data_IF_129526799390
#
_entry.id   IF_129526799390
#
_cell.length_a   1.000
_cell.length_b   1.000
_cell.length_c   1.000
_cell.angle_alpha   90.00
_cell.angle_beta   90.00
_cell.angle_gamma   90.00
#
_symmetry.space_group_name_H-M   'P 1'
#
loop_
_entity.id
_entity.type
_entity.pdbx_description
1 polymer ?
#
# COMPACT_ATOMS: atom_id res chain seq x y z
N UNK A 1 -3.31 9.61 30.41
CA UNK A 1 -4.64 9.70 29.44
C UNK A 1 -4.78 8.00 29.12
N UNK A 2 -5.65 7.53 30.54
CA UNK A 2 -5.55 5.80 30.74
C UNK A 2 -6.53 5.26 29.78
N UNK A 3 -7.38 6.14 29.19
CA UNK A 3 -8.38 5.34 28.39
C UNK A 3 -8.16 5.91 26.67
N UNK A 4 -7.13 5.70 26.53
CA UNK A 4 -7.22 6.08 24.43
C UNK A 4 -6.24 5.20 24.01
N UNK A 5 -7.72 4.02 23.33
CA UNK A 5 -7.70 2.86 22.86
C UNK A 5 -7.14 2.95 21.52
N UNK A 6 -7.62 4.24 20.92
CA UNK A 6 -7.34 4.28 19.31
C UNK A 6 -6.29 5.60 19.28
N UNK A 7 -5.81 5.83 18.32
CA UNK A 7 -5.01 7.53 18.45
C UNK A 7 -4.90 7.27 16.69
N UNK A 8 -5.52 8.09 16.38
CA UNK A 8 -5.95 8.52 14.90
C UNK A 8 -5.46 10.03 14.74
N UNK A 9 -4.20 10.31 13.61
CA UNK A 9 -3.75 11.72 14.08
C UNK A 9 -4.12 11.99 12.65
N UNK A 10 -5.34 12.76 12.39
CA UNK A 10 -5.53 13.46 11.12
C UNK A 10 -5.25 15.07 11.36
N UNK A 11 -4.07 15.64 10.76
CA UNK A 11 -4.01 16.92 10.34
C UNK A 11 -4.58 17.81 9.14
N UNK A 12 -5.23 18.53 9.17
CA UNK A 12 -5.46 18.72 7.92
C UNK A 12 -4.81 19.58 6.83
N UNK A 13 -3.33 20.11 7.16
CA UNK A 13 -3.03 20.88 6.52
C UNK A 13 -1.41 20.74 6.39
N UNK A 14 -1.47 19.49 5.15
CA UNK A 14 -0.01 19.19 4.74
C UNK A 14 1.51 19.25 5.54
N UNK A 15 1.30 19.27 6.91
CA UNK A 15 2.38 19.25 8.09
C UNK A 15 2.40 18.07 9.41
N UNK A 16 1.35 16.80 8.54
CA UNK A 16 0.90 15.83 9.25
C UNK A 16 2.09 14.85 9.75
N UNK A 17 3.12 15.28 8.76
CA UNK A 17 4.24 14.09 9.37
C UNK A 17 5.61 14.71 10.39
N UNK A 18 5.43 16.18 10.42
CA UNK A 18 6.11 17.03 11.07
C UNK A 18 5.58 17.16 12.98
N UNK A 19 3.86 17.62 12.29
CA UNK A 19 3.18 17.32 14.15
C UNK A 19 2.97 15.95 14.48
N UNK A 20 2.84 15.49 13.63
CA UNK A 20 2.92 13.68 14.67
C UNK A 20 4.19 13.16 15.04
N UNK A 21 5.42 13.84 14.41
CA UNK A 21 6.44 13.53 14.91
C UNK A 21 6.91 14.42 16.60
N UNK A 22 6.59 15.61 16.28
CA UNK A 22 6.67 16.51 17.37
C UNK A 22 6.32 16.38 18.81
N UNK A 23 4.94 15.12 18.67
CA UNK A 23 3.88 14.93 19.26
C UNK A 23 4.75 13.73 20.21
N UNK A 24 5.16 12.75 19.13
CA UNK A 24 5.91 11.44 19.91
C UNK A 24 6.88 11.97 20.12
N UNK A 25 7.74 13.03 19.73
CA UNK A 25 9.52 13.27 20.64
C UNK A 25 8.99 14.31 21.94
N UNK A 26 7.59 14.71 22.25
CA UNK A 26 7.92 15.55 23.64
C UNK A 26 6.91 14.72 24.51
N UNK A 27 6.21 13.14 23.87
CA UNK A 27 5.58 12.43 24.82
C UNK A 27 7.10 11.36 25.07
N UNK A 28 8.00 10.86 24.40
CA UNK A 28 9.41 10.55 24.49
C UNK A 28 10.22 11.31 25.13
N UNK A 29 10.45 12.66 24.99
CA UNK A 29 11.29 13.77 25.91
C UNK A 29 10.55 13.29 27.48
N UNK A 30 9.54 13.60 27.68
CA UNK A 30 8.53 13.18 28.99
C UNK A 30 8.25 12.03 29.48
N UNK A 31 9.44 10.95 28.90
CA UNK A 31 9.28 9.46 29.54
C UNK A 31 7.74 9.08 29.12
N UNK A 32 6.66 9.64 28.81
CA UNK A 32 5.43 9.04 28.46
C UNK A 32 5.58 7.85 27.80
N UNK A 33 4.60 6.85 28.56
CA UNK A 33 4.25 5.44 27.32
C UNK A 33 2.52 5.71 26.76
N UNK A 34 2.11 5.51 25.90
CA UNK A 34 0.89 5.50 25.96
C UNK A 34 0.68 3.91 25.36
N UNK A 35 0.45 2.96 26.10
CA UNK A 35 0.12 1.26 26.09
C UNK A 35 -1.08 1.34 25.62
N UNK A 36 -2.11 2.17 25.81
CA UNK A 36 -3.54 1.92 25.35
C UNK A 36 -3.59 1.88 23.75
N UNK A 37 -2.28 2.63 23.26
CA UNK A 37 -2.40 2.94 21.97
C UNK A 37 -2.56 1.33 20.94
N UNK A 38 -3.15 0.66 20.45
CA UNK A 38 -2.63 0.01 19.46
C UNK A 38 -2.85 -0.25 17.89
N UNK A 39 -2.87 0.67 17.64
CA UNK A 39 -3.50 1.19 16.38
C UNK A 39 -2.88 2.41 15.75
N UNK A 40 -1.93 2.45 14.76
CA UNK A 40 -1.83 3.63 14.42
C UNK A 40 -1.16 3.73 12.95
N UNK A 41 -1.59 5.02 12.13
CA UNK A 41 -1.63 5.21 10.79
C UNK A 41 -0.75 6.64 10.88
N UNK A 42 0.27 6.33 9.31
CA UNK A 42 0.96 7.36 9.09
C UNK A 42 1.70 7.22 7.65
N UNK A 43 1.32 8.72 7.28
CA UNK A 43 2.09 9.37 5.79
C UNK A 43 3.80 9.03 6.25
N UNK A 44 4.42 8.38 5.65
CA UNK A 44 6.06 8.36 6.01
C UNK A 44 6.77 8.89 4.90
N UNK A 45 6.79 10.51 5.43
CA UNK A 45 7.42 11.11 4.68
C UNK A 45 9.50 11.13 4.72
N UNK A 46 9.66 11.95 3.30
CA UNK A 46 11.42 11.14 4.10
C UNK A 46 12.17 11.55 4.64
N UNK A 47 11.37 12.90 5.53
CA UNK A 47 12.28 13.50 7.24
C UNK A 47 11.80 13.13 8.86
N UNK A 48 11.10 12.38 8.38
CA UNK A 48 9.81 12.26 9.97
C UNK A 48 10.64 11.02 10.10
N UNK A 49 11.12 10.78 11.71
CA UNK A 49 11.29 9.90 12.17
C UNK A 49 10.34 8.75 13.03
N UNK A 50 10.13 7.72 12.52
CA UNK A 50 9.14 6.83 12.92
C UNK A 50 9.44 6.69 15.18
N UNK A 51 8.37 6.70 15.79
CA UNK A 51 9.13 6.65 16.90
C UNK A 51 8.02 6.07 17.52
N UNK A 52 7.65 4.63 17.81
CA UNK A 52 6.54 3.37 17.95
C UNK A 52 6.90 3.26 19.81
N UNK A 53 8.44 3.62 20.14
CA UNK A 53 8.45 2.92 21.09
C UNK A 53 7.52 3.87 22.49
N UNK A 54 7.03 4.99 21.94
CA UNK A 54 6.09 5.53 22.71
C UNK A 54 4.75 4.70 22.55
N UNK A 55 4.16 4.21 21.75
CA UNK A 55 3.24 3.21 21.80
C UNK A 55 3.61 1.53 22.25
N UNK A 56 3.76 1.45 23.37
CA UNK A 56 4.12 0.10 23.49
C UNK A 56 2.93 -1.05 23.66
N UNK A 57 1.78 -0.56 23.40
CA UNK A 57 0.48 -1.66 22.99
C UNK A 57 0.13 -1.70 21.44
N UNK A 58 1.24 -0.98 20.48
CA UNK A 58 1.17 -1.09 19.21
C UNK A 58 1.15 -2.23 18.79
N UNK A 59 -0.29 -2.78 18.23
CA UNK A 59 -0.38 -4.31 17.18
C UNK A 59 -0.91 -4.23 16.12
N UNK A 60 -1.28 -2.77 15.39
CA UNK A 60 -1.37 -1.88 14.30
C UNK A 60 -0.93 -1.43 13.64
N UNK A 61 -0.52 -1.25 12.44
CA UNK A 61 0.38 -0.43 11.88
C UNK A 61 0.06 -0.38 10.60
N UNK A 62 -0.26 1.08 9.78
CA UNK A 62 -0.55 1.52 8.83
C UNK A 62 0.32 2.57 8.14
N UNK A 63 1.33 2.45 7.25
CA UNK A 63 2.38 2.84 6.81
C UNK A 63 2.06 3.31 5.20
N UNK A 64 2.42 4.50 5.07
CA UNK A 64 1.93 5.25 3.51
C UNK A 64 3.99 5.68 3.00
N UNK A 65 4.09 4.75 2.09
CA UNK A 65 5.47 4.48 1.43
C UNK A 65 5.91 5.97 -0.07
N UNK A 66 6.20 6.77 0.47
CA UNK A 66 6.69 7.83 -0.88
C UNK A 66 6.96 7.32 -1.71
N UNK A 67 6.81 7.66 -2.86
CA UNK A 67 7.08 7.25 -4.38
C UNK A 67 8.89 7.51 -4.48
N UNK A 68 9.44 6.39 -5.13
CA UNK A 68 10.86 6.01 -4.85
C UNK A 68 11.62 5.79 -4.05
N UNK A 69 10.98 5.43 -3.14
CA UNK A 69 11.71 4.97 -1.73
C UNK A 69 11.12 3.31 -1.00
N UNK A 70 11.55 2.59 -0.64
CA UNK A 70 11.25 1.80 0.20
C UNK A 70 11.17 1.42 1.40
N UNK A 71 10.30 0.26 1.88
CA UNK A 71 10.33 0.43 3.58
C UNK A 71 11.38 0.47 4.20
N UNK A 72 12.42 -0.20 3.89
CA UNK A 72 13.84 0.09 4.50
C UNK A 72 14.15 1.38 5.00
N UNK A 73 14.14 2.14 3.77
CA UNK A 73 14.61 3.50 3.78
C UNK A 73 13.62 4.58 4.44
N UNK A 74 12.72 4.27 5.16
CA UNK A 74 12.12 5.22 6.20
C UNK A 74 12.70 5.44 6.93
N UNK A 75 13.00 7.08 7.87
CA UNK A 75 13.87 7.36 8.66
C UNK A 75 13.20 6.32 10.02
N UNK A 76 14.04 5.47 10.43
CA UNK A 76 14.40 5.13 12.04
C UNK A 76 13.20 3.81 11.86
N UNK A 77 12.69 3.21 10.90
CA UNK A 77 11.57 1.95 11.02
C UNK A 77 12.45 0.73 10.77
N UNK A 78 13.71 0.50 10.10
CA UNK A 78 14.63 -0.62 10.33
C UNK A 78 15.01 -0.73 11.75
N UNK A 79 15.09 0.36 12.50
CA UNK A 79 15.99 0.32 13.97
C UNK A 79 14.71 0.09 15.15
N UNK A 80 13.77 0.09 14.80
CA UNK A 80 12.33 0.04 15.62
C UNK A 80 11.67 -1.23 15.31
N UNK A 81 11.66 -1.58 13.92
CA UNK A 81 10.85 -2.52 13.48
C UNK A 81 10.77 -4.00 14.16
N UNK A 82 12.15 -4.53 14.67
CA UNK A 82 12.53 -5.77 15.35
C UNK A 82 11.69 -5.14 16.99
N UNK A 83 11.59 -4.76 17.19
CA UNK A 83 10.68 -4.19 18.57
C UNK A 83 9.15 -4.11 18.52
N UNK A 84 8.80 -4.00 17.27
CA UNK A 84 7.30 -4.10 17.07
C UNK A 84 6.66 -5.54 17.40
N UNK A 85 5.94 -5.29 17.95
CA UNK A 85 4.95 -6.76 18.74
C UNK A 85 3.85 -6.66 17.64
N UNK A 86 3.72 -6.48 16.31
CA UNK A 86 2.72 -6.42 15.18
C UNK A 86 2.12 -7.96 15.13
N UNK A 87 0.69 -7.42 15.06
CA UNK A 87 -0.04 -8.65 14.83
C UNK A 87 -0.45 -8.01 13.06
N UNK A 88 -1.01 -6.91 13.04
CA UNK A 88 -1.10 -6.61 11.59
C UNK A 88 -0.68 -5.48 11.24
N UNK A 89 0.10 -5.81 9.20
CA UNK A 89 0.71 -4.75 9.08
C UNK A 89 -0.19 -4.36 7.51
N UNK A 90 -0.08 -2.79 7.40
CA UNK A 90 -0.78 -2.33 6.22
C UNK A 90 0.35 -1.22 5.89
N UNK A 91 0.52 -1.74 4.54
CA UNK A 91 1.44 -0.71 3.50
C UNK A 91 1.03 -0.56 2.24
N UNK A 92 1.57 1.23 1.93
CA UNK A 92 0.57 1.60 1.35
C UNK A 92 1.93 2.23 -0.13
N UNK A 93 1.84 1.38 -1.16
CA UNK A 93 3.26 2.57 -1.77
C UNK A 93 2.93 2.15 -3.48
N UNK A 94 3.15 3.42 -4.28
CA UNK A 94 3.28 3.80 -5.15
C UNK A 94 4.56 2.90 -6.21
N UNK A 95 4.46 2.07 -7.02
CA UNK A 95 5.38 1.43 -7.29
C UNK A 95 6.17 0.42 -6.46
N UNK A 96 5.65 -0.25 -6.26
CA UNK A 96 6.21 -1.77 -5.32
C UNK A 96 7.28 -2.43 -6.89
N UNK A 97 8.04 -2.89 -6.14
CA UNK A 97 9.20 -3.72 -6.38
C UNK A 97 9.43 -5.16 -5.54
N UNK A 98 10.18 -6.02 -7.17
CA UNK A 98 9.96 -7.34 -6.10
C UNK A 98 10.33 -7.72 -5.19
N UNK A 99 11.86 -6.41 -4.56
CA UNK A 99 12.85 -6.36 -3.99
C UNK A 99 12.16 -6.01 -2.35
N UNK A 100 10.95 -5.08 -2.90
CA UNK A 100 10.20 -4.08 -1.50
C UNK A 100 9.61 -5.98 -0.51
N UNK A 101 8.97 -6.26 -0.82
CA UNK A 101 8.50 -7.52 -0.34
C UNK A 101 9.64 -8.32 0.44
N UNK A 102 10.80 -8.81 0.05
CA UNK A 102 11.88 -8.79 0.34
C UNK A 102 12.04 -7.80 1.80
N UNK A 103 12.17 -6.65 1.74
CA UNK A 103 12.15 -5.72 2.80
C UNK A 103 11.18 -5.73 4.08
N UNK A 104 9.97 -6.15 3.14
CA UNK A 104 9.06 -5.90 4.10
C UNK A 104 9.05 -7.04 5.29
N UNK A 105 8.99 -8.96 4.90
CA UNK A 105 10.18 -9.58 5.38
C UNK A 105 11.21 -9.24 6.54
N UNK A 106 12.16 -8.75 5.72
CA UNK A 106 13.16 -8.65 6.88
C UNK A 106 12.48 -7.88 8.02
N UNK A 107 11.77 -6.41 7.90
CA UNK A 107 11.46 -5.82 8.82
C UNK A 107 10.25 -6.61 10.02
N UNK A 108 9.51 -7.11 9.10
CA UNK A 108 7.79 -7.74 10.04
C UNK A 108 7.78 -9.26 9.53
N UNK A 109 8.81 -10.00 10.28
CA UNK A 109 8.47 -11.15 9.70
C UNK A 109 7.44 -12.24 10.48
N UNK A 110 7.05 -11.24 11.69
CA UNK A 110 6.20 -12.33 12.73
C UNK A 110 4.46 -11.90 12.32
N UNK A 111 4.33 -11.12 11.57
CA UNK A 111 2.81 -10.64 11.40
C UNK A 111 1.91 -11.40 10.60
N UNK A 112 0.71 -11.36 11.11
CA UNK A 112 0.12 -12.95 10.62
C UNK A 112 -1.75 -12.21 10.14
N UNK A 113 -1.59 -10.86 9.67
CA UNK A 113 -2.10 -9.98 8.60
C UNK A 113 -1.16 -9.04 7.90
N UNK A 114 -0.82 -8.95 6.84
CA UNK A 114 -0.23 -8.12 5.76
C UNK A 114 -1.41 -7.66 4.80
N UNK A 115 -1.18 -6.33 4.71
CA UNK A 115 -1.95 -5.63 3.66
C UNK A 115 -1.42 -5.00 2.89
N UNK A 116 -1.11 -4.95 1.64
CA UNK A 116 -0.40 -4.35 0.46
C UNK A 116 -1.44 -3.35 -0.26
N UNK A 117 -1.58 -2.24 -0.03
CA UNK A 117 -1.89 -1.42 -1.32
C UNK A 117 -1.12 -1.07 -1.78
N UNK A 118 -1.38 -0.12 -3.03
CA UNK A 118 -1.04 0.48 -4.09
C UNK A 118 -0.42 -0.13 -5.04
N UNK A 119 0.26 0.25 -5.69
CA UNK A 119 0.82 -0.04 -7.51
C UNK A 119 1.80 -0.81 -7.70
N UNK A 120 1.57 -2.22 -7.63
CA UNK A 120 2.43 -3.51 -8.33
C UNK A 120 3.32 -3.49 -9.43
N UNK A 121 3.97 -2.10 -9.71
CA UNK A 121 4.60 -1.67 -11.10
C UNK A 121 5.60 -3.15 -11.54
N UNK A 122 5.45 -3.37 -12.63
CA UNK A 122 7.01 -3.69 -13.41
C UNK A 122 7.29 -5.11 -12.97
N UNK A 123 6.36 -5.94 -12.54
CA UNK A 123 6.68 -7.41 -12.29
C UNK A 123 5.74 -8.35 -11.89
N UNK A 124 5.68 -9.37 -12.14
CA UNK A 124 4.97 -10.78 -11.96
C UNK A 124 4.54 -10.78 -11.02
N UNK A 125 3.40 -11.06 -10.23
CA UNK A 125 3.20 -11.48 -8.98
C UNK A 125 4.15 -12.82 -8.50
N UNK A 126 3.83 -13.40 -9.34
CA UNK A 126 4.22 -15.16 -9.31
C UNK A 126 5.57 -14.97 -8.95
N UNK A 127 6.98 -14.06 -9.16
CA UNK A 127 8.54 -13.36 -8.46
C UNK A 127 8.33 -12.82 -7.15
N UNK A 128 7.59 -12.42 -6.78
CA UNK A 128 7.28 -12.47 -5.32
C UNK A 128 6.65 -13.53 -4.03
N UNK A 129 6.29 -14.71 -4.83
CA UNK A 129 5.61 -15.57 -4.29
C UNK A 129 6.61 -16.40 -3.13
N UNK A 130 7.94 -16.74 -3.66
CA UNK A 130 8.73 -17.16 -3.19
C UNK A 130 9.27 -16.60 -1.49
N UNK A 131 8.98 -14.77 -1.42
CA UNK A 131 8.97 -14.47 0.08
C UNK A 131 8.09 -15.06 1.16
N UNK A 132 6.78 -14.96 0.53
CA UNK A 132 5.68 -15.50 1.56
C UNK A 132 5.95 -16.50 2.06
N UNK A 133 6.50 -17.76 1.40
CA UNK A 133 7.05 -18.91 1.93
C UNK A 133 7.71 -18.40 3.66
N UNK A 134 8.40 -17.57 3.53
CA UNK A 134 9.18 -17.08 4.53
C UNK A 134 8.23 -16.68 6.21
N UNK A 135 7.34 -15.79 5.64
CA UNK A 135 6.37 -15.72 6.87
C UNK A 135 5.41 -16.97 7.35
N UNK A 136 6.62 -17.50 8.24
CA UNK A 136 5.65 -18.54 9.14
C UNK A 136 4.37 -18.62 9.77
N UNK A 137 3.91 -17.75 10.15
CA UNK A 137 2.75 -16.92 10.83
C UNK A 137 1.44 -16.46 10.30
N UNK A 138 1.69 -15.78 8.94
CA UNK A 138 1.03 -15.25 7.83
C UNK A 138 -0.46 -16.25 7.97
N UNK A 139 -1.74 -15.57 8.15
CA UNK A 139 -2.84 -16.25 7.98
C UNK A 139 -3.83 -15.58 6.90
N UNK A 140 -3.53 -14.28 6.58
CA UNK A 140 -4.51 -13.00 6.23
C UNK A 140 -3.60 -12.33 5.11
N UNK A 141 -3.78 -12.50 4.22
CA UNK A 141 -3.39 -11.46 3.25
C UNK A 141 -3.97 -10.67 2.37
N UNK A 142 -4.06 -9.30 2.18
CA UNK A 142 -4.62 -8.34 1.51
C UNK A 142 -3.93 -7.78 0.39
N UNK A 143 -4.28 -7.91 -1.39
CA UNK A 143 -3.15 -7.66 -2.33
C UNK A 143 -4.33 -6.34 -2.85
N UNK A 144 -4.47 -5.39 -3.26
CA UNK A 144 -4.72 -4.11 -3.57
C UNK A 144 -4.25 -3.04 -4.06
N UNK A 145 -4.43 -3.30 -6.03
CA UNK A 145 -3.87 -1.94 -6.76
C UNK A 145 -4.18 -0.68 -6.18
N UNK A 146 -5.48 -0.64 -5.09
CA UNK A 146 -5.91 0.53 -4.98
C UNK A 146 -4.87 1.40 -4.00
N UNK A 147 -4.81 2.70 -4.30
CA UNK A 147 -3.98 3.47 -3.95
C UNK A 147 -4.66 4.70 -3.28
N UNK A 148 -4.10 5.37 -2.40
CA UNK A 148 -5.01 6.45 -1.69
C UNK A 148 -3.93 7.54 -2.24
N UNK A 149 -4.33 7.87 -3.28
CA UNK A 149 -4.25 9.39 -3.84
C UNK A 149 -4.79 10.90 -3.37
N UNK A 150 -3.54 11.55 -2.72
CA UNK A 150 -3.82 13.19 -2.67
C UNK A 150 -3.90 13.36 -4.12
N UNK A 151 -4.33 14.63 -4.68
CA UNK A 151 -4.01 15.32 -5.94
C UNK A 151 -3.09 15.57 -6.38
N UNK A 152 -1.97 16.45 -5.46
CA UNK A 152 -0.69 16.73 -5.77
C UNK A 152 -0.02 15.52 -6.02
N UNK A 153 -0.11 14.25 -6.00
CA UNK A 153 0.43 13.13 -6.27
C UNK A 153 0.20 12.84 -8.24
N UNK A 154 -0.69 12.98 -8.72
CA UNK A 154 -1.06 12.69 -10.05
C UNK A 154 -0.40 13.82 -10.54
N UNK A 155 -0.54 15.21 -9.84
CA UNK A 155 0.47 16.19 -10.88
C UNK A 155 1.31 15.75 -11.35
N UNK A 156 2.24 15.23 -9.95
CA UNK A 156 3.59 15.53 -10.35
C UNK A 156 4.08 14.39 -10.96
N UNK A 157 3.36 13.27 -11.22
CA UNK A 157 3.95 11.93 -12.36
C UNK A 157 2.78 12.13 -13.89
N UNK A 158 2.14 12.80 -14.39
CA UNK A 158 1.80 13.46 -15.19
C UNK A 158 2.84 14.14 -16.18
N UNK A 159 3.76 15.01 -15.48
CA UNK A 159 4.47 15.50 -16.11
C UNK A 159 6.11 14.88 -16.63
N UNK A 160 6.31 13.88 -15.75
CA UNK A 160 7.61 12.71 -16.22
C UNK A 160 7.25 12.12 -17.50
N UNK A 161 6.09 11.68 -17.72
CA UNK A 161 5.75 10.62 -18.97
C UNK A 161 6.00 11.62 -19.65
N UNK A 162 6.66 10.93 -21.07
CA UNK A 162 6.72 12.17 -22.32
C UNK A 162 5.35 11.30 -23.16
N UNK A 163 4.52 11.87 -22.76
CA UNK A 163 3.02 11.93 -23.25
C UNK A 163 2.80 13.49 -24.15
N UNK A 164 3.08 12.60 -25.17
CA UNK A 164 2.71 13.26 -27.04
C UNK A 164 1.53 14.40 -26.30
N UNK A 165 1.59 15.11 -26.64
CA UNK A 165 0.62 16.39 -26.72
C UNK A 165 -0.64 15.90 -27.76
N UNK A 166 -1.30 15.72 -27.60
CA UNK A 166 -2.32 15.57 -28.31
C UNK A 166 -3.23 16.96 -28.74
N UNK A 167 -3.01 17.71 -28.47
CA UNK A 167 -3.57 19.02 -28.88
C UNK A 167 -3.91 18.86 -30.64
N UNK A 168 -5.14 19.00 -31.18
CA UNK A 168 -5.48 19.15 -32.23
C UNK A 168 -4.93 19.80 -33.24
N UNK A 169 -3.85 21.14 -32.62
CA UNK A 169 -2.97 21.79 -33.16
C UNK A 169 -1.90 21.01 -33.78
N UNK A 170 -1.44 19.66 -32.98
CA UNK A 170 0.07 19.09 -33.35
C UNK A 170 -0.09 17.97 -34.60
N UNK A 171 -1.80 18.01 -34.59
CA UNK A 171 -1.91 16.75 -35.50
C UNK A 171 -2.10 17.27 -36.82
N UNK A 172 -1.46 18.13 -37.26
CA UNK A 172 -1.41 18.60 -38.94
C UNK A 172 0.47 18.49 -38.99
N UNK A 173 0.97 18.26 -40.37
CA UNK A 173 2.37 17.86 -40.66
C UNK A 173 3.37 19.09 -40.14
N UNK A 174 2.64 20.29 -39.85
CA UNK A 174 3.93 21.23 -39.62
C UNK A 174 4.26 21.19 -37.89
N UNK A 175 5.14 21.50 -37.25
CA UNK A 175 6.18 21.46 -36.28
C UNK A 175 5.17 22.78 -35.40
N UNK A 176 5.12 22.34 -34.16
CA UNK A 176 4.48 23.58 -33.65
C UNK A 176 5.88 24.73 -33.24
N UNK A 177 5.80 25.45 -33.91
CA UNK A 177 6.96 26.61 -33.72
C UNK A 177 6.33 27.93 -32.64
N UNK A 178 7.47 27.89 -32.10
CA UNK A 178 7.64 28.49 -30.71
C UNK A 178 6.92 30.00 -30.65
N UNK A 179 6.57 30.58 -31.72
CA UNK A 179 5.95 31.79 -31.54
C UNK A 179 4.29 31.59 -31.79
N UNK A 180 3.69 29.88 -31.81
CA UNK A 180 2.38 30.30 -31.80
C UNK A 180 1.50 30.44 -30.67
N UNK A 181 1.02 30.97 -29.47
CA UNK A 181 0.45 31.26 -28.48
C UNK A 181 -0.78 29.86 -27.70
N UNK A 182 -0.16 28.83 -28.46
CA UNK A 182 -0.42 27.73 -27.57
C UNK A 182 -0.09 27.54 -26.13
N UNK A 183 -1.02 27.63 -25.35
CA UNK A 183 -0.84 27.34 -23.78
C UNK A 183 -1.03 25.99 -23.91
N UNK A 184 0.17 25.39 -23.57
CA UNK A 184 -0.28 24.03 -23.26
C UNK A 184 -1.24 23.82 -22.15
N UNK A 185 -1.08 24.83 -20.81
CA UNK A 185 -1.77 24.28 -19.58
C UNK A 185 -2.88 24.47 -20.04
N UNK A 186 -3.32 24.94 -20.84
CA UNK A 186 -5.12 24.80 -21.31
C UNK A 186 -5.26 23.59 -21.57
N UNK A 187 -4.55 22.73 -22.62
CA UNK A 187 -4.86 21.17 -23.43
C UNK A 187 -4.87 20.39 -22.28
N UNK A 188 -3.63 20.46 -21.33
CA UNK A 188 -3.58 19.42 -20.24
C UNK A 188 -5.04 19.62 -19.38
N UNK A 189 -5.80 20.51 -19.03
CA UNK A 189 -6.60 20.76 -18.04
C UNK A 189 -8.06 20.73 -18.65
N UNK A 190 -8.40 19.95 -19.64
CA UNK A 190 -9.37 19.34 -19.99
C UNK A 190 -9.91 18.30 -19.19
N UNK A 191 -11.25 18.44 -18.38
CA UNK A 191 -11.33 16.78 -17.91
C UNK A 191 -11.44 16.09 -18.46
N UNK A 192 -11.62 15.78 -19.43
CA UNK A 192 -11.64 14.43 -20.52
C UNK A 192 -10.34 14.11 -20.91
N UNK A 193 -9.34 14.46 -21.46
CA UNK A 193 -8.16 14.67 -21.72
C UNK A 193 -7.04 14.11 -20.66
N UNK A 194 -7.34 14.42 -18.78
CA UNK A 194 -7.09 13.99 -18.61
C UNK A 194 -7.38 13.14 -17.60
N UNK A 195 -8.64 12.33 -17.74
CA UNK A 195 -9.52 11.43 -17.51
C UNK A 195 -8.85 10.13 -18.52
N UNK A 196 -8.95 10.59 -20.16
CA UNK A 196 -8.26 9.56 -20.87
C UNK A 196 -7.02 8.66 -20.75
N UNK A 197 -5.96 10.21 -20.30
CA UNK A 197 -4.50 9.69 -20.43
C UNK A 197 -4.33 9.13 -18.84
N UNK A 198 -4.93 9.41 -18.29
CA UNK A 198 -4.78 8.67 -16.75
C UNK A 198 -5.59 7.39 -17.01
N UNK A 199 -6.61 6.77 -17.44
CA UNK A 199 -7.25 5.35 -18.24
C UNK A 199 -6.37 4.84 -18.70
N UNK A 200 -5.41 5.51 -19.14
CA UNK A 200 -4.59 4.72 -20.52
C UNK A 200 -3.19 4.56 -19.89
N UNK A 201 -2.87 5.63 -18.92
CA UNK A 201 -1.66 4.92 -17.91
C UNK A 201 -2.28 4.20 -17.17
N UNK A 202 -2.99 3.94 -16.78
CA UNK A 202 -3.64 2.93 -16.31
C UNK A 202 -3.82 1.35 -16.49
N UNK A 203 -3.70 1.22 -17.71
CA UNK A 203 -4.02 0.48 -18.48
C UNK A 203 -3.28 -0.37 -18.50
N UNK A 204 -2.48 0.27 -18.92
CA UNK A 204 -0.63 -0.67 -19.14
C UNK A 204 -0.37 -0.88 -17.58
N UNK A 205 -0.85 -0.58 -16.89
CA UNK A 205 -0.38 -0.82 -15.27
C UNK A 205 -0.90 -1.91 -14.39
N UNK A 206 -2.35 -2.15 -14.98
CA UNK A 206 -3.28 -3.22 -14.63
C UNK A 206 -2.81 -4.76 -14.73
N UNK A 207 -2.36 -5.02 -15.67
CA UNK A 207 -2.20 -6.51 -16.25
C UNK A 207 -0.86 -7.17 -15.17
N UNK A 208 -0.36 -6.22 -14.02
CA UNK A 208 0.68 -7.40 -13.52
C UNK A 208 -0.75 -8.24 -12.14
N UNK A 209 -1.63 -7.62 -11.63
CA UNK A 209 -2.77 -8.41 -10.73
C UNK A 209 -3.92 -8.96 -11.45
N UNK A 210 -3.89 -9.00 -12.70
CA UNK A 210 -5.04 -9.62 -13.23
C UNK A 210 -4.25 -10.68 -13.91
N UNK A 211 -3.17 -11.27 -13.36
CA UNK A 211 -2.79 -12.74 -13.55
C UNK A 211 -3.68 -13.69 -12.89
N UNK A 212 -3.98 -14.79 -13.52
CA UNK A 212 -5.28 -15.55 -12.90
C UNK A 212 -4.78 -15.91 -11.35
N UNK A 213 -5.83 -15.09 -10.65
CA UNK A 213 -5.67 -14.99 -8.89
C UNK A 213 -6.04 -15.94 -8.35
N UNK A 214 -6.84 -17.20 -9.06
CA UNK A 214 -7.21 -18.51 -8.41
C UNK A 214 -5.84 -19.33 -8.34
N UNK A 215 -4.64 -19.45 -9.81
CA UNK A 215 -3.70 -20.05 -9.39
C UNK A 215 -2.28 -19.22 -8.47
N UNK A 216 -2.47 -17.86 -8.26
CA UNK A 216 -1.54 -16.80 -7.86
C UNK A 216 -2.34 -17.46 -6.27
N UNK A 217 -3.67 -17.30 -5.79
CA UNK A 217 -3.95 -17.59 -4.52
C UNK A 217 -3.60 -19.23 -4.22
N UNK A 218 -3.81 -20.11 -4.85
CA UNK A 218 -3.36 -21.79 -4.56
C UNK A 218 -1.73 -21.75 -4.30
N UNK A 219 -1.21 -20.92 -5.19
CA UNK A 219 0.25 -20.97 -5.15
C UNK A 219 0.63 -20.55 -3.02
N UNK A 220 -0.23 -19.22 -2.75
CA UNK A 220 0.45 -19.03 -1.66
C UNK A 220 -0.38 -19.59 -0.51
N UNK A 221 -1.40 -20.54 -0.76
CA UNK A 221 -1.82 -21.69 -0.11
C UNK A 221 -0.87 -22.74 0.45
N UNK A 222 -0.10 -23.05 -0.80
CA UNK A 222 0.66 -24.37 -0.80
C UNK A 222 1.89 -23.76 -0.27
N UNK A 223 2.63 -22.65 -0.41
CA UNK A 223 3.63 -22.31 0.31
C UNK A 223 3.86 -21.39 1.56
N UNK A 224 2.69 -20.56 1.82
CA UNK A 224 2.42 -19.76 3.11
C UNK A 224 1.27 -21.06 4.01
N UNK A 225 1.77 -22.63 4.58
CA UNK A 225 0.64 -23.29 5.17
C UNK A 225 -0.30 -22.88 6.28
N UNK A 226 -0.01 -21.71 7.04
CA UNK A 226 -0.72 -20.76 7.73
C UNK A 226 -1.50 -20.17 7.28
N UNK A 227 -1.63 -19.66 6.11
CA UNK A 227 -2.36 -18.46 4.92
C UNK A 227 -3.63 -19.10 4.80
N UNK A 228 -5.04 -18.66 5.84
CA UNK A 228 -6.28 -19.00 5.85
C UNK A 228 -6.68 -18.49 4.84
N UNK A 229 -6.82 -17.19 4.74
CA UNK A 229 -7.71 -16.24 3.65
C UNK A 229 -6.48 -15.20 2.90
N UNK A 230 -6.76 -14.93 1.47
CA UNK A 230 -6.46 -13.82 0.67
C UNK A 230 -7.17 -13.63 -0.21
N UNK A 231 -7.12 -12.15 0.15
CA UNK A 231 -7.95 -11.21 -0.59
C UNK A 231 -7.51 -10.54 -1.88
N UNK A 232 -8.26 -10.35 -2.84
CA UNK A 232 -7.50 -9.43 -3.94
C UNK A 232 -8.84 -8.62 -4.46
N UNK A 233 -8.42 -6.96 -4.48
CA UNK A 233 -8.89 -5.87 -4.90
C UNK A 233 -8.67 -5.08 -6.10
N UNK A 234 -9.19 -5.00 -7.15
CA UNK A 234 -8.68 -4.91 -7.87
C UNK A 234 -9.29 -3.03 -7.85
N UNK A 235 -8.81 -2.40 -8.76
CA UNK A 235 -8.89 -0.43 -8.24
C UNK A 235 -10.04 -0.27 -8.99
N UNK A 236 -11.06 -0.90 -10.00
CA UNK A 236 -12.19 -0.82 -10.22
C UNK A 236 -13.28 -1.19 -9.60
N UNK A 237 -12.92 -2.04 -8.55
CA UNK A 237 -13.87 -3.05 -7.87
C UNK A 237 -14.26 -2.35 -6.67
N UNK A 238 -15.32 -2.14 -6.45
CA UNK A 238 -16.01 -1.67 -4.66
C UNK A 238 -15.79 -3.00 -3.96
N UNK A 239 -15.28 -3.70 -4.24
CA UNK A 239 -15.33 -4.76 -3.49
C UNK A 239 -14.15 -5.61 -3.55
N UNK A 240 -13.42 -6.80 -2.64
CA UNK A 240 -12.88 -7.73 -2.55
C UNK A 240 -13.18 -9.12 -3.21
N UNK A 241 -12.78 -9.70 -4.10
CA UNK A 241 -12.40 -11.26 -3.94
C UNK A 241 -11.34 -12.07 -3.32
N UNK A 242 -12.17 -12.89 -2.07
CA UNK A 242 -11.70 -13.61 -1.24
C UNK A 242 -11.79 -15.29 -1.68
N UNK A 243 -10.27 -15.57 -1.22
CA UNK A 243 -10.05 -16.89 -1.79
C UNK A 243 -9.92 -17.44 -0.08
N UNK A 244 -10.02 -18.64 -0.17
CA UNK A 244 -10.10 -19.72 1.44
C UNK A 244 -9.43 -20.98 0.38
N UNK A 245 -8.92 -22.03 1.44
CA UNK A 245 -7.98 -22.86 0.95
C UNK A 245 -8.79 -24.48 1.70
N UNK A 246 -9.44 -25.01 0.77
CA UNK A 246 -9.85 -26.51 1.51
C UNK A 246 -8.76 -27.31 1.03
N UNK A 247 -8.75 -27.99 2.41
CA UNK A 247 -7.75 -28.73 2.39
C UNK A 247 -8.26 -30.45 2.83
N UNK A 248 -7.02 -31.60 2.16
CA UNK A 248 -7.22 -32.46 2.27
C UNK A 248 -7.22 -33.21 3.73
N UNK A 249 -7.67 -34.80 3.43
CA UNK A 249 -7.50 -35.72 5.37
C UNK A 249 -6.17 -35.41 5.39
N UNK A 250 -4.64 -34.77 4.30
CA UNK A 250 -3.38 -34.64 4.93
C UNK A 250 -2.70 -33.83 4.92
N UNK A 251 -4.13 -32.25 4.82
CA UNK A 251 -3.69 -31.19 5.41
C UNK A 251 -2.96 -30.36 3.96
N UNK A 252 -2.97 -30.87 2.68
CA UNK A 252 -2.62 -30.13 1.91
C UNK A 252 -3.94 -29.34 1.03
N UNK A 253 -3.59 -28.55 0.24
CA UNK A 253 -4.05 -27.53 -0.51
C UNK A 253 -5.45 -28.61 -1.60
N UNK A 254 -6.34 -28.86 -1.89
CA UNK A 254 -6.98 -29.67 -2.85
C UNK A 254 -7.48 -29.22 -3.54
N UNK A 255 -8.54 -27.88 -2.95
CA UNK A 255 -9.19 -26.40 -3.80
C UNK A 255 -9.23 -25.26 -3.32
N UNK A 256 -9.69 -24.25 -3.73
CA UNK A 256 -9.95 -22.76 -3.15
C UNK A 256 -11.58 -22.37 -3.42
N UNK A 257 -11.80 -21.96 -2.44
CA UNK A 257 -13.40 -21.37 -2.66
C UNK A 257 -12.99 -19.96 -2.62
N UNK A 258 -13.73 -19.18 -3.55
CA UNK A 258 -13.95 -18.42 -4.25
C UNK A 258 -15.47 -17.49 -3.92
N UNK A 259 -15.46 -16.47 -2.96
CA UNK A 259 -16.10 -15.63 -2.61
C UNK A 259 -16.01 -14.09 -3.22
N UNK A 260 -16.76 -14.09 -4.21
CA UNK A 260 -16.70 -12.54 -4.89
C UNK A 260 -17.65 -11.98 -3.48
N UNK A 261 -17.15 -10.46 -4.38
CA UNK A 261 -17.89 -9.09 -3.29
C UNK A 261 -18.19 -9.38 -1.65
N UNK A 262 -17.25 -9.73 -1.25
CA UNK A 262 -16.57 -9.59 0.10
C UNK A 262 -15.76 -7.84 0.54
N UNK A 263 -16.35 -7.66 1.69
CA UNK A 263 -15.52 -6.67 2.22
C UNK A 263 -14.24 -6.40 2.21
N UNK A 264 -13.66 -5.62 1.90
CA UNK A 264 -11.67 -5.39 2.55
C UNK A 264 -11.56 -5.41 3.90
N UNK A 265 -10.65 -6.19 4.25
CA UNK A 265 -9.75 -7.25 5.05
C UNK A 265 -9.36 -5.66 5.90
N UNK A 266 -10.19 -5.34 6.94
CA UNK A 266 -9.89 -4.16 7.78
C UNK A 266 -8.88 -3.96 8.52
N UNK A 267 -8.00 -3.16 8.35
CA UNK A 267 -6.68 -3.25 8.96
C UNK A 267 -6.83 -2.90 10.26
N UNK A 268 -8.15 -2.35 11.04
CA UNK A 268 -7.96 -2.45 12.01
C UNK A 268 -9.50 -3.40 12.71
N UNK A 269 -8.85 -4.52 13.07
CA UNK A 269 -10.36 -5.22 13.85
C UNK A 269 -10.95 -4.36 14.98
N UNK A 270 -12.04 -3.66 15.07
CA UNK A 270 -12.97 -3.29 16.06
C UNK A 270 -12.51 -5.02 17.14
N UNK A 271 -11.40 -4.56 18.18
CA UNK A 271 -11.80 -5.82 19.34
C UNK A 271 -13.13 -5.45 20.50
N UNK A 272 -14.23 -5.26 19.79
CA UNK A 272 -15.31 -5.69 20.98
C UNK A 272 -14.84 -6.75 21.91
N UNK A 273 -14.21 -6.80 23.08
CA UNK A 273 -14.11 -7.28 23.73
C UNK A 273 -14.74 -6.55 25.25
#
# INVERSE_FOLDING_TARGET
MSNLQDLDLYFADGYQSLMVVAVQYELLKQRITVPSVTKFDHFAESTTHFIPTVFTGLNALHLTVTMGKSPKTIPGLSTIASKLNLHTLSLCKFGWQAKDFDEIYDLFPGVTKLIIGGQIQKFKFSTVLPVFERFKKLEILGLTDIFDFTIEDVMTNLLDEEGDCVCDCCLGDDPCNIDTNCSCDECHYNDENYERSHEMAQHNLFMSMEEDQVEDATSLFVECPRLETVYFQLRNDDYSTCYRPIKDDKVNVDTVTINEYEDWPQIFTDFYY
#
